data_IF_709846927389
#
_entry.id   IF_709846927389
#
_cell.length_a   1.000
_cell.length_b   1.000
_cell.length_c   1.000
_cell.angle_alpha   90.00
_cell.angle_beta   90.00
_cell.angle_gamma   90.00
#
_symmetry.space_group_name_H-M   'P 1'
#
loop_
_entity.id
_entity.type
_entity.pdbx_description
1 polymer ?
#
# COMPACT_ATOMS: atom_id res chain seq x y z
N UNK A 1 14.15 -12.34 4.64
CA UNK A 1 13.83 -12.70 5.54
C UNK A 1 13.45 -14.22 5.72
N UNK A 2 13.32 -15.19 6.25
CA UNK A 2 12.45 -16.58 6.15
C UNK A 2 11.58 -16.48 7.11
N UNK A 3 10.08 -17.33 7.14
CA UNK A 3 9.33 -17.36 7.71
C UNK A 3 9.30 -18.62 8.45
N UNK A 4 8.34 -18.95 9.84
CA UNK A 4 8.21 -20.48 9.68
C UNK A 4 7.97 -21.68 9.35
N UNK A 5 7.89 -21.56 8.16
CA UNK A 5 8.07 -23.01 6.97
C UNK A 5 9.13 -22.67 6.31
N UNK A 6 10.26 -22.00 5.84
CA UNK A 6 11.09 -21.37 5.44
C UNK A 6 10.81 -21.16 4.45
N UNK A 7 9.63 -20.06 3.99
CA UNK A 7 9.41 -19.13 2.81
C UNK A 7 9.91 -18.36 3.19
N UNK A 8 10.37 -17.20 1.63
CA UNK A 8 10.89 -15.82 1.86
C UNK A 8 9.19 -15.32 2.51
N UNK A 9 9.65 -14.32 3.38
CA UNK A 9 8.33 -13.18 3.68
C UNK A 9 7.79 -12.51 2.59
N UNK A 10 8.82 -12.36 1.58
CA UNK A 10 8.09 -11.74 0.41
C UNK A 10 7.62 -12.38 -0.90
N UNK A 11 7.78 -13.62 -0.72
CA UNK A 11 7.08 -14.54 -1.60
C UNK A 11 5.58 -15.21 -0.97
N UNK A 12 5.52 -14.95 0.32
CA UNK A 12 4.47 -15.48 0.96
C UNK A 12 3.39 -14.24 0.83
N UNK A 13 4.04 -12.88 1.17
CA UNK A 13 3.06 -11.83 0.47
C UNK A 13 3.22 -11.56 -0.42
N UNK A 14 3.56 -11.99 -1.81
CA UNK A 14 3.07 -12.25 -3.26
C UNK A 14 1.68 -13.21 -3.40
N UNK A 15 2.39 -14.60 -2.66
CA UNK A 15 1.36 -15.64 -2.58
C UNK A 15 0.00 -15.04 -2.31
N UNK A 16 -0.07 -14.56 -0.82
CA UNK A 16 -1.35 -14.01 -0.22
C UNK A 16 -2.23 -12.75 -1.28
N UNK A 17 -1.33 -12.01 -2.04
CA UNK A 17 -1.95 -10.55 -3.14
C UNK A 17 -2.66 -11.87 -3.95
N UNK A 18 -2.05 -12.95 -4.53
CA UNK A 18 -2.41 -13.80 -5.77
C UNK A 18 -3.41 -14.37 -5.17
N UNK A 19 -3.31 -14.90 -3.94
CA UNK A 19 -4.96 -16.00 -3.49
C UNK A 19 -6.05 -14.97 -3.11
N UNK A 20 -6.17 -13.62 -2.81
CA UNK A 20 -7.00 -12.68 -2.59
C UNK A 20 -7.31 -12.21 -3.94
N UNK A 21 -6.67 -11.92 -4.92
CA UNK A 21 -6.71 -11.42 -6.13
C UNK A 21 -7.95 -12.69 -6.86
N UNK A 22 -7.68 -14.38 -6.97
CA UNK A 22 -8.24 -15.08 -7.48
C UNK A 22 -9.23 -15.79 -6.69
N UNK A 23 -9.80 -15.17 -5.36
CA UNK A 23 -10.37 -15.52 -4.00
C UNK A 23 -10.39 -16.92 -3.63
N UNK A 24 -9.20 -17.10 -3.62
CA UNK A 24 -8.82 -18.89 -3.05
C UNK A 24 -8.43 -18.41 -1.51
N UNK A 25 -9.82 -18.77 -1.14
CA UNK A 25 -10.29 -18.28 0.56
C UNK A 25 -9.19 -19.40 1.58
N UNK A 26 -8.95 -20.90 0.83
CA UNK A 26 -7.71 -21.18 1.81
C UNK A 26 -6.29 -20.93 1.36
N UNK A 27 -6.27 -20.62 0.58
CA UNK A 27 -4.65 -20.16 -0.18
C UNK A 27 -4.21 -18.58 1.30
N UNK A 28 -5.49 -17.79 1.02
CA UNK A 28 -4.96 -16.75 1.58
C UNK A 28 -5.44 -16.94 3.03
N UNK A 29 -6.19 -17.68 3.52
CA UNK A 29 -6.04 -18.11 4.88
C UNK A 29 -4.75 -18.70 5.81
N UNK A 30 -4.14 -19.74 4.89
CA UNK A 30 -2.86 -19.99 4.80
C UNK A 30 -1.38 -19.35 5.14
N UNK A 31 -1.96 -18.26 3.52
CA UNK A 31 -0.64 -17.12 3.70
C UNK A 31 -0.58 -15.91 4.71
N UNK A 32 -2.19 -16.02 5.55
CA UNK A 32 -2.15 -14.71 6.39
C UNK A 32 -1.56 -15.67 7.79
N UNK A 33 -1.99 -16.71 8.02
CA UNK A 33 -1.91 -17.35 9.26
C UNK A 33 -0.31 -17.37 9.24
N UNK A 34 0.41 -17.83 7.66
CA UNK A 34 2.13 -17.99 7.90
C UNK A 34 2.50 -16.75 8.42
N UNK A 35 2.24 -14.98 8.44
CA UNK A 35 2.30 -13.94 8.70
C UNK A 35 2.35 -13.60 10.10
N UNK A 36 1.37 -14.67 10.39
CA UNK A 36 1.15 -14.08 11.70
C UNK A 36 1.97 -14.88 12.25
N UNK A 37 2.04 -16.36 12.22
CA UNK A 37 2.90 -17.29 13.12
C UNK A 37 4.48 -16.77 12.99
N UNK A 38 4.77 -15.55 11.87
CA UNK A 38 6.23 -15.68 11.11
C UNK A 38 6.56 -14.00 12.41
N UNK A 39 7.42 -14.25 13.39
CA UNK A 39 8.38 -13.19 14.29
C UNK A 39 8.34 -12.13 13.01
N UNK A 40 7.93 -11.42 13.71
CA UNK A 40 8.30 -9.83 12.89
C UNK A 40 7.37 -9.26 11.12
N UNK A 41 7.20 -10.35 10.67
CA UNK A 41 6.30 -10.61 9.73
C UNK A 41 5.17 -9.92 9.58
N UNK A 42 4.77 -9.22 10.66
CA UNK A 42 3.19 -8.52 10.76
C UNK A 42 3.14 -7.32 9.99
N UNK A 43 4.17 -6.30 9.93
CA UNK A 43 4.00 -5.42 9.34
C UNK A 43 3.98 -5.96 7.91
N UNK A 44 4.51 -6.94 7.10
CA UNK A 44 4.19 -6.95 5.84
C UNK A 44 3.00 -7.85 5.34
N UNK A 45 1.96 -8.30 6.07
CA UNK A 45 0.65 -8.79 6.05
C UNK A 45 0.11 -7.58 5.97
N UNK A 46 0.15 -6.34 6.46
CA UNK A 46 -0.62 -5.54 6.70
C UNK A 46 -0.16 -4.47 4.80
N UNK A 47 0.86 -4.27 4.97
CA UNK A 47 1.09 -4.22 3.63
C UNK A 47 0.60 -4.74 2.50
N UNK A 48 0.61 -5.72 2.61
CA UNK A 48 -0.35 -6.95 1.42
C UNK A 48 -1.44 -6.48 1.41
N UNK A 49 -2.73 -6.39 2.66
CA UNK A 49 -3.69 -6.22 2.74
C UNK A 49 -4.23 -4.90 2.26
N UNK A 50 -3.17 -3.45 2.23
CA UNK A 50 -3.37 -2.89 1.69
C UNK A 50 -3.18 -2.46 0.21
N UNK A 51 -2.84 -3.50 -0.39
CA UNK A 51 -2.69 -3.81 -1.81
C UNK A 51 -3.40 -4.33 -2.45
N UNK A 52 -4.08 -5.26 -1.66
CA UNK A 52 -5.17 -6.18 -1.95
C UNK A 52 -6.25 -5.07 -1.92
N UNK A 53 -6.64 -4.34 -1.36
CA UNK A 53 -7.39 -3.50 -0.96
C UNK A 53 -7.53 -2.33 -2.82
N UNK A 54 -6.53 -1.81 -2.19
CA UNK A 54 -6.30 -0.88 -3.81
C UNK A 54 -6.14 -1.59 -5.09
N UNK A 55 -5.68 -2.82 -5.23
CA UNK A 55 -5.93 -3.82 -6.64
C UNK A 55 -7.45 -4.07 -6.93
N UNK A 56 -8.23 -4.28 -5.49
CA UNK A 56 -9.46 -4.19 -5.95
C UNK A 56 -11.20 -2.59 -6.33
N UNK A 57 -9.86 -1.89 -5.60
CA UNK A 57 -10.30 -0.39 -6.35
C UNK A 57 -10.04 -0.21 -7.81
N UNK A 58 -11.61 0.95 -8.35
CA UNK A 58 -11.91 1.38 -9.59
C UNK A 58 -12.59 1.99 -10.14
N UNK A 59 -13.24 1.98 -11.48
CA UNK A 59 -14.46 3.33 -11.49
C UNK A 59 -15.80 3.19 -11.17
N UNK A 60 -15.98 1.88 -10.53
CA UNK A 60 -17.11 1.24 -9.58
C UNK A 60 -17.74 1.88 -8.11
N UNK A 61 -18.25 1.38 -7.64
CA UNK A 61 -18.82 2.23 -6.26
C UNK A 61 -18.00 2.06 -5.38
N UNK A 62 -17.34 3.28 -5.03
CA UNK A 62 -16.29 3.85 -3.54
C UNK A 62 -16.75 3.43 -2.65
N UNK A 63 -16.41 2.54 -1.89
CA UNK A 63 -16.38 1.76 -0.56
C UNK A 63 -15.17 2.34 0.27
N UNK A 64 -15.56 3.08 1.27
CA UNK A 64 -14.35 3.76 1.83
C UNK A 64 -14.50 2.63 3.36
N UNK A 65 -15.36 1.93 3.82
CA UNK A 65 -15.46 1.14 5.01
C UNK A 65 -14.05 0.30 5.29
N UNK A 66 -14.06 -0.56 3.72
CA UNK A 66 -12.42 -1.47 4.06
C UNK A 66 -11.27 -1.13 4.38
N UNK A 67 -10.60 0.33 3.93
CA UNK A 67 -9.81 0.89 4.56
C UNK A 67 -9.73 1.71 5.91
N UNK A 68 -10.70 1.71 6.54
CA UNK A 68 -10.82 1.92 8.14
C UNK A 68 -10.85 1.13 8.71
N UNK A 69 -11.35 -0.24 8.36
CA UNK A 69 -12.03 -1.25 8.68
C UNK A 69 -10.31 -1.63 9.06
N UNK A 70 -9.46 -2.07 8.24
CA UNK A 70 -8.31 -2.03 7.83
C UNK A 70 -6.75 -1.64 8.97
N UNK A 71 -7.34 -0.18 9.33
CA UNK A 71 -6.56 0.55 10.07
C UNK A 71 -7.26 0.35 11.55
N UNK A 72 -8.07 0.31 11.42
CA UNK A 72 -8.61 -0.04 13.09
C UNK A 72 -8.23 -1.55 13.79
N UNK A 73 -8.54 -2.28 12.42
CA UNK A 73 -7.87 -3.59 12.82
C UNK A 73 -6.16 -4.21 12.85
N UNK A 74 -5.38 -3.42 11.64
CA UNK A 74 -3.99 -3.21 12.61
C UNK A 74 -3.36 -2.46 13.94
N UNK A 75 -4.24 -1.75 14.34
CA UNK A 75 -4.10 -0.80 15.28
C UNK A 75 -4.64 -2.06 16.96
N UNK A 76 -5.71 -2.73 16.53
CA UNK A 76 -5.78 -3.50 17.16
C UNK A 76 -4.94 -4.86 17.58
N UNK A 77 -3.93 -5.42 16.35
CA UNK A 77 -2.92 -6.13 16.22
C UNK A 77 -1.63 -5.51 16.80
N UNK A 78 -1.72 -4.14 16.89
CA UNK A 78 -0.19 -3.66 17.34
C UNK A 78 -0.13 -3.83 18.47
N UNK A 79 -1.66 -3.20 19.73
CA UNK A 79 -1.66 -3.22 20.42
C UNK A 79 -1.70 -4.82 21.01
N UNK A 80 -2.11 -5.99 20.63
CA UNK A 80 -1.63 -6.99 20.88
C UNK A 80 -0.63 -7.71 20.97
N UNK A 81 0.28 -6.99 19.75
CA UNK A 81 1.94 -7.44 19.83
C UNK A 81 2.38 -6.74 21.11
N UNK A 82 2.17 -5.60 21.35
CA UNK A 82 2.75 -4.41 22.62
C UNK A 82 2.32 -5.45 23.65
N UNK A 83 1.25 -5.96 23.91
CA UNK A 83 0.79 -6.49 25.13
C UNK A 83 1.72 -7.67 25.63
N UNK A 84 1.69 -8.91 24.20
CA UNK A 84 2.45 -10.09 24.51
C UNK A 84 4.26 -9.62 24.58
N UNK A 85 4.94 -8.97 23.66
CA UNK A 85 5.89 -9.05 23.53
C UNK A 85 6.52 -7.77 24.54
N UNK A 86 5.72 -6.99 25.00
CA UNK A 86 6.46 -6.11 25.38
C UNK A 86 6.47 -6.72 27.13
N UNK A 87 5.64 -7.50 27.60
CA UNK A 87 5.38 -8.01 28.77
C UNK A 87 5.71 -9.49 29.19
N UNK A 88 6.84 -10.14 28.05
CA UNK A 88 6.77 -11.22 28.06
C UNK A 88 8.59 -11.42 29.07
N UNK A 89 9.16 -12.50 29.10
CA UNK A 89 10.24 -12.40 29.77
C UNK A 89 11.37 -12.33 28.46
N UNK A 90 10.91 -13.78 27.33
CA UNK A 90 11.99 -12.77 25.99
C UNK A 90 10.68 -12.21 24.85
N UNK A 91 11.60 -11.80 24.02
CA UNK A 91 10.81 -11.22 22.92
C UNK A 91 10.36 -12.81 22.42
N UNK A 92 11.09 -13.65 21.95
CA UNK A 92 10.27 -14.91 21.41
C UNK A 92 9.07 -15.93 21.99
N UNK A 93 9.38 -15.97 23.83
CA UNK A 93 8.02 -16.42 24.54
C UNK A 93 6.78 -14.97 23.76
N UNK A 94 7.09 -13.89 24.05
CA UNK A 94 5.98 -12.90 23.54
C UNK A 94 5.64 -13.15 22.47
N UNK A 95 6.29 -13.35 20.90
CA UNK A 95 5.97 -14.06 19.78
C UNK A 95 4.79 -15.40 19.29
N UNK A 96 5.22 -15.88 20.90
CA UNK A 96 4.43 -17.27 20.74
C UNK A 96 3.12 -17.36 21.08
N UNK A 97 3.22 -16.14 22.25
CA UNK A 97 1.94 -15.14 22.70
C UNK A 97 1.09 -15.02 21.79
N UNK A 98 1.64 -14.38 20.67
CA UNK A 98 1.05 -13.71 20.37
C UNK A 98 0.37 -13.99 19.17
N UNK A 99 1.12 -15.17 18.87
CA UNK A 99 0.67 -15.96 17.62
C UNK A 99 -0.21 -17.07 17.68
N UNK A 100 -0.51 -16.81 19.07
CA UNK A 100 -1.48 -17.74 19.74
C UNK A 100 -2.77 -17.33 20.15
N UNK A 101 -2.36 -15.94 20.08
CA UNK A 101 -3.83 -15.30 20.69
C UNK A 101 -5.13 -15.47 20.03
N UNK A 102 -6.23 -16.08 20.12
CA UNK A 102 -7.37 -16.42 19.65
C UNK A 102 -8.11 -14.58 18.51
N UNK A 103 -7.52 -13.86 19.40
CA UNK A 103 -8.39 -12.57 19.14
C UNK A 103 -7.22 -12.17 17.48
N UNK A 104 -6.25 -12.25 17.65
CA UNK A 104 -5.24 -11.85 16.58
C UNK A 104 -5.71 -12.73 15.23
N UNK A 105 -5.58 -13.80 15.43
CA UNK A 105 -6.49 -14.84 14.62
C UNK A 105 -7.50 -14.71 14.13
N UNK A 106 -8.51 -14.50 14.31
CA UNK A 106 -9.92 -13.16 14.33
C UNK A 106 -9.92 -12.36 13.43
N UNK A 107 -8.81 -11.32 14.10
CA UNK A 107 -8.85 -10.44 13.45
C UNK A 107 -8.51 -10.60 12.03
N UNK A 108 -6.92 -11.70 11.67
CA UNK A 108 -6.88 -11.71 10.24
C UNK A 108 -7.62 -12.70 9.36
N UNK A 109 -8.01 -13.49 10.41
CA UNK A 109 -9.03 -14.53 9.27
C UNK A 109 -10.50 -13.17 8.74
N UNK A 110 -10.74 -13.02 9.70
CA UNK A 110 -11.83 -11.68 9.05
C UNK A 110 -11.58 -10.78 7.98
N UNK A 111 -10.08 -10.08 8.50
CA UNK A 111 -9.80 -9.03 7.63
C UNK A 111 -9.65 -9.97 6.05
N UNK A 112 -9.16 -10.97 6.05
CA UNK A 112 -8.86 -11.87 4.60
C UNK A 112 -10.33 -12.14 4.51
N UNK A 113 -11.19 -12.66 4.70
CA UNK A 113 -12.26 -12.29 4.46
C UNK A 113 -13.06 -11.50 3.65
N UNK A 114 -13.39 -10.45 4.56
CA UNK A 114 -13.13 -8.85 4.15
C UNK A 114 -13.13 -9.11 2.33
N UNK A 115 -11.51 -8.88 2.00
CA UNK A 115 -10.68 -8.99 0.95
C UNK A 115 -11.09 -9.75 -0.14
N UNK A 116 -11.50 -10.83 0.45
CA UNK A 116 -11.89 -11.99 -0.51
C UNK A 116 -13.34 -11.45 -1.42
N UNK A 117 -14.21 -10.89 -0.49
CA UNK A 117 -15.14 -10.93 -0.89
C UNK A 117 -15.82 -9.73 -1.41
N UNK A 118 -14.53 -8.61 -1.33
CA UNK A 118 -15.04 -7.08 -1.26
C UNK A 118 -15.19 -6.95 -3.68
N UNK A 119 -15.97 -6.87 -3.43
CA UNK A 119 -16.85 -6.17 -4.86
C UNK A 119 -15.15 -5.57 -5.93
N UNK A 120 -14.87 -6.17 -6.63
CA UNK A 120 -13.93 -5.98 -7.78
C UNK A 120 -14.34 -4.51 -8.63
N UNK A 121 -14.20 -3.83 -9.00
CA UNK A 121 -14.22 -3.17 -9.79
C UNK A 121 -13.52 -3.31 -11.09
N UNK A 122 -14.07 -2.29 -12.16
CA UNK A 122 -13.31 -1.73 -13.50
C UNK A 122 -12.18 -1.40 -12.67
N UNK A 123 -10.92 -1.71 -13.59
CA UNK A 123 -9.58 -1.34 -13.02
C UNK A 123 -9.27 -0.12 -14.11
N UNK A 124 -9.01 1.00 -12.70
CA UNK A 124 -8.64 2.02 -13.12
C UNK A 124 -6.86 2.19 -13.71
N UNK A 125 -6.15 2.07 -14.30
CA UNK A 125 -4.84 2.41 -14.58
C UNK A 125 -4.09 3.82 -14.27
N UNK A 126 -2.87 3.81 -14.16
CA UNK A 126 -2.24 5.37 -14.24
C UNK A 126 -1.88 5.48 -15.84
N UNK A 127 -2.48 7.08 -16.39
CA UNK A 127 -2.29 7.12 -17.89
C UNK A 127 -0.60 6.77 -17.78
N UNK A 128 -0.22 6.55 -19.17
CA UNK A 128 1.20 6.08 -19.67
C UNK A 128 1.97 7.57 -19.33
N UNK A 129 3.38 7.31 -19.38
CA UNK A 129 4.06 8.54 -20.22
C UNK A 129 4.00 9.46 -20.98
N UNK A 130 3.75 9.18 -22.01
CA UNK A 130 3.19 10.09 -23.35
C UNK A 130 2.39 10.63 -23.24
N UNK A 131 1.26 9.63 -22.32
CA UNK A 131 -0.50 10.63 -22.10
C UNK A 131 -0.13 11.77 -21.00
N UNK A 132 0.53 11.10 -19.59
CA UNK A 132 1.17 12.74 -18.57
C UNK A 132 1.81 13.36 -19.30
N UNK A 133 2.65 13.64 -20.59
CA UNK A 133 3.23 14.00 -20.49
C UNK A 133 2.36 15.61 -21.98
N UNK A 134 1.85 14.76 -22.83
CA UNK A 134 1.27 15.40 -23.47
C UNK A 134 0.01 15.91 -22.69
N UNK A 135 -0.86 15.75 -21.42
CA UNK A 135 -1.93 16.07 -21.09
C UNK A 135 -1.24 17.01 -20.16
N UNK A 136 0.07 17.11 -19.47
CA UNK A 136 0.29 17.87 -18.96
C UNK A 136 1.21 19.24 -19.76
N UNK A 137 1.06 19.11 -21.17
CA UNK A 137 1.54 19.94 -22.11
C UNK A 137 0.42 21.29 -22.25
N UNK A 138 -0.78 20.18 -23.06
CA UNK A 138 -2.13 20.98 -22.77
C UNK A 138 -2.45 21.89 -21.89
N UNK A 139 -2.38 20.94 -20.50
CA UNK A 139 -2.76 21.74 -19.29
C UNK A 139 -2.09 23.58 -18.79
N UNK A 140 -0.33 23.35 -19.16
CA UNK A 140 0.34 24.44 -19.51
C UNK A 140 -0.36 25.48 -20.30
N UNK A 141 -0.11 24.97 -21.14
CA UNK A 141 -0.78 25.74 -22.38
C UNK A 141 -2.05 26.33 -21.79
N UNK A 142 -2.88 26.20 -21.09
CA UNK A 142 -4.14 26.45 -21.08
C UNK A 142 -4.51 27.72 -19.41
N UNK A 143 -5.39 28.26 -19.85
CA UNK A 143 -5.42 29.19 -18.62
C UNK A 143 -5.26 28.86 -17.36
N UNK A 144 -4.66 28.91 -16.15
CA UNK A 144 -4.64 28.90 -14.91
C UNK A 144 -6.30 28.73 -13.87
N UNK A 145 -6.96 27.69 -14.15
CA UNK A 145 -7.66 26.88 -13.23
C UNK A 145 -8.29 27.78 -11.82
N UNK A 146 -9.37 28.61 -11.75
CA UNK A 146 -9.80 29.37 -10.67
C UNK A 146 -9.78 28.52 -9.35
N UNK A 147 -9.88 26.85 -9.25
CA UNK A 147 -9.49 26.08 -8.39
C UNK A 147 -7.74 26.36 -8.25
N UNK A 148 -6.85 26.57 -8.84
CA UNK A 148 -5.89 26.96 -8.29
C UNK A 148 -5.51 27.62 -6.98
N UNK A 149 -6.58 28.58 -6.89
CA UNK A 149 -6.60 29.92 -5.96
C UNK A 149 -7.66 29.56 -5.12
N UNK A 150 -8.23 28.23 -5.10
CA UNK A 150 -9.44 27.82 -3.71
C UNK A 150 -8.60 27.46 -2.76
N UNK A 151 -9.24 27.83 -1.74
CA UNK A 151 -9.10 27.96 -0.25
C UNK A 151 -8.12 26.24 0.01
N UNK A 152 -8.45 25.26 -0.41
CA UNK A 152 -7.55 24.28 -0.45
C UNK A 152 -6.77 23.86 -0.43
N UNK A 153 -6.33 24.43 -1.96
CA UNK A 153 -4.75 24.95 -2.46
C UNK A 153 -3.98 25.72 -1.66
N UNK A 154 -4.90 26.89 -1.39
CA UNK A 154 -3.73 27.87 -0.87
C UNK A 154 -3.24 27.25 0.29
N UNK A 155 -4.30 26.50 1.38
CA UNK A 155 -4.53 25.74 2.62
C UNK A 155 -2.96 25.57 2.51
N UNK A 156 -2.70 24.58 1.66
CA UNK A 156 -1.52 23.70 1.83
C UNK A 156 -0.15 24.09 0.67
N UNK A 157 -0.42 24.67 -0.12
CA UNK A 157 0.55 25.18 -1.00
C UNK A 157 1.48 26.68 -0.07
N UNK A 158 2.79 26.18 0.03
CA UNK A 158 3.25 27.17 0.74
C UNK A 158 4.59 28.04 -0.51
N UNK A 159 3.47 29.62 -0.28
CA UNK A 159 4.81 30.52 -1.18
C UNK A 159 6.10 30.52 -0.78
N UNK A 160 6.90 30.86 -1.74
CA UNK A 160 8.15 30.71 -1.42
C UNK A 160 8.78 29.63 -0.75
N UNK A 161 8.36 28.42 -0.22
CA UNK A 161 8.42 26.78 0.02
C UNK A 161 8.73 26.37 -0.82
N UNK A 162 7.65 25.94 -1.94
CA UNK A 162 6.84 24.95 -3.15
C UNK A 162 7.53 25.88 -4.64
N UNK A 163 7.41 24.29 -5.02
CA UNK A 163 7.29 25.29 -6.48
C UNK A 163 5.75 25.77 -6.95
N UNK A 164 5.90 26.63 -8.29
CA UNK A 164 4.44 27.44 -8.31
C UNK A 164 3.93 26.15 -9.11
N UNK A 165 4.24 25.16 -9.47
CA UNK A 165 3.68 24.40 -10.93
C UNK A 165 3.12 23.30 -9.67
N UNK A 166 3.30 22.98 -8.70
CA UNK A 166 2.78 21.88 -7.45
C UNK A 166 1.07 22.70 -7.35
N UNK A 167 1.70 24.32 -7.15
CA UNK A 167 -0.27 24.94 -6.93
C UNK A 167 -0.86 25.00 -8.42
N UNK A 168 -0.18 24.90 -9.67
CA UNK A 168 -1.44 25.04 -10.81
C UNK A 168 -1.73 23.54 -10.82
N UNK A 169 -0.63 22.30 -10.76
CA UNK A 169 -1.14 20.97 -11.18
C UNK A 169 -2.56 20.91 -9.82
N UNK A 170 -2.30 20.76 -8.67
CA UNK A 170 -3.14 21.10 -7.43
C UNK A 170 -4.39 21.54 -8.19
N UNK A 171 -4.57 22.72 -8.50
CA UNK A 171 -5.64 23.63 -9.51
C UNK A 171 -6.81 22.71 -10.67
N UNK A 172 -5.54 21.98 -11.12
CA UNK A 172 -5.90 21.63 -12.48
C UNK A 172 -6.40 20.02 -11.87
N UNK A 173 -6.10 18.88 -10.90
CA UNK A 173 -6.26 17.99 -10.27
C UNK A 173 -7.88 18.22 -9.54
N UNK A 174 -7.88 19.50 -9.28
CA UNK A 174 -9.45 19.50 -8.02
C UNK A 174 -10.49 19.71 -9.15
N UNK A 175 -10.10 20.95 -10.24
CA UNK A 175 -10.42 20.39 -11.30
C UNK A 175 -11.21 19.66 -11.79
N UNK A 176 -10.58 18.66 -12.43
CA UNK A 176 -10.17 17.60 -13.37
C UNK A 176 -11.74 16.79 -12.09
N UNK A 177 -11.26 16.35 -10.74
CA UNK A 177 -11.92 15.80 -10.03
C UNK A 177 -13.58 16.23 -9.95
N UNK A 178 -13.55 17.60 -10.06
CA UNK A 178 -14.89 18.22 -9.80
C UNK A 178 -15.61 17.84 -11.53
N UNK A 179 -14.72 17.82 -12.52
CA UNK A 179 -15.58 17.45 -13.89
C UNK A 179 -15.60 16.45 -14.30
N UNK A 180 -14.93 15.44 -13.22
CA UNK A 180 -15.07 14.22 -13.35
C UNK A 180 -14.18 13.52 -14.74
N UNK A 181 -13.20 14.48 -14.89
CA UNK A 181 -12.15 13.89 -15.86
C UNK A 181 -10.58 13.20 -15.01
N UNK A 182 -11.13 12.26 -14.77
CA UNK A 182 -10.26 11.50 -13.83
C UNK A 182 -8.99 10.78 -14.42
N UNK A 183 -8.70 10.88 -15.72
CA UNK A 183 -7.46 10.75 -16.41
C UNK A 183 -6.66 11.79 -16.40
N UNK A 184 -7.76 13.22 -16.45
CA UNK A 184 -6.95 14.39 -16.39
C UNK A 184 -5.93 14.75 -14.98
N UNK A 185 -6.99 14.09 -13.74
CA UNK A 185 -6.46 14.39 -12.21
C UNK A 185 -5.23 13.67 -12.47
N UNK A 186 -4.98 12.11 -12.69
CA UNK A 186 -4.26 11.07 -12.60
C UNK A 186 -3.13 11.82 -13.36
N UNK A 187 -2.90 12.27 -14.27
CA UNK A 187 -1.83 13.09 -15.04
C UNK A 187 -1.36 14.05 -14.49
N UNK A 188 -2.02 14.99 -14.21
CA UNK A 188 -1.50 16.23 -13.01
C UNK A 188 -0.90 15.51 -11.84
N UNK A 189 -1.26 14.33 -11.14
CA UNK A 189 -0.49 14.01 -10.21
C UNK A 189 0.74 12.90 -10.26
N UNK A 190 0.39 12.22 -11.23
CA UNK A 190 1.50 10.98 -11.94
C UNK A 190 2.68 12.31 -12.41
N UNK A 191 2.46 12.93 -13.05
CA UNK A 191 3.68 14.20 -13.64
C UNK A 191 4.30 14.00 -12.28
N UNK A 192 4.00 14.97 -11.13
CA UNK A 192 4.44 15.03 -10.10
C UNK A 192 5.58 14.21 -9.40
N UNK A 193 5.06 12.93 -9.68
CA UNK A 193 5.89 11.80 -9.44
C UNK A 193 7.08 11.68 -10.20
N UNK A 194 6.89 12.39 -12.14
CA UNK A 194 8.08 11.64 -12.53
C UNK A 194 9.27 11.83 -12.31
N UNK A 195 10.28 11.52 -12.47
CA UNK A 195 11.86 11.95 -12.05
C UNK A 195 12.06 13.10 -12.89
N UNK A 196 12.52 14.10 -12.39
CA UNK A 196 12.70 15.37 -12.77
C UNK A 196 13.55 16.00 -13.97
N UNK A 197 14.12 14.74 -14.27
CA UNK A 197 14.65 14.77 -16.28
C UNK A 197 13.61 14.80 -17.10
N UNK A 198 12.64 14.41 -16.77
CA UNK A 198 11.03 13.73 -17.47
C UNK A 198 10.30 15.12 -17.11
N UNK A 199 10.27 15.79 -16.28
CA UNK A 199 9.37 16.96 -15.97
C UNK A 199 9.39 18.31 -16.99
N UNK A 200 10.17 18.27 -17.36
CA UNK A 200 11.00 19.53 -18.30
C UNK A 200 10.49 20.22 -17.66
N UNK A 201 11.04 20.73 -16.52
CA UNK A 201 10.99 21.87 -15.93
C UNK A 201 12.48 22.46 -15.39
N UNK A 202 12.55 23.84 -15.73
CA UNK A 202 13.90 24.31 -15.70
C UNK A 202 14.81 24.39 -14.32
N UNK A 203 13.83 23.89 -13.44
CA UNK A 203 13.99 23.59 -11.81
C UNK A 203 13.40 22.72 -11.53
N UNK A 204 14.13 21.32 -10.47
CA UNK A 204 13.10 20.82 -9.48
C UNK A 204 11.97 21.26 -9.05
N UNK A 205 11.38 20.22 -8.75
CA UNK A 205 9.96 20.59 -8.23
C UNK A 205 10.49 20.45 -6.92
N UNK A 206 10.41 21.78 -6.26
CA UNK A 206 10.39 22.19 -4.74
C UNK A 206 9.35 21.95 -3.83
N UNK A 207 9.72 20.77 -2.83
CA UNK A 207 8.13 20.45 -1.92
C UNK A 207 8.65 20.69 -0.76
N UNK A 208 7.84 21.10 0.21
CA UNK A 208 8.28 21.08 1.57
C UNK A 208 8.26 20.00 2.24
N UNK A 209 8.83 19.74 3.21
CA UNK A 209 9.03 18.92 4.33
C UNK A 209 7.75 18.28 4.92
N UNK A 210 7.21 17.35 4.50
CA UNK A 210 5.72 16.84 5.16
C UNK A 210 5.76 15.88 5.13
N UNK A 211 6.32 14.70 5.34
CA UNK A 211 6.54 13.48 5.72
C UNK A 211 6.41 13.21 7.42
N UNK A 212 6.19 12.20 8.10
CA UNK A 212 6.62 12.02 9.07
C UNK A 212 7.78 11.75 9.82
N UNK A 213 8.39 12.24 11.03
CA UNK A 213 9.62 12.72 11.24
C UNK A 213 10.72 11.23 11.29
N UNK A 214 9.79 10.20 11.19
CA UNK A 214 10.45 8.54 11.45
C UNK A 214 10.57 8.19 9.73
N UNK A 215 10.29 8.82 9.01
CA UNK A 215 10.58 8.22 7.71
C UNK A 215 12.38 8.86 7.18
N UNK A 216 13.01 8.40 6.42
CA UNK A 216 13.61 9.25 5.80
C UNK A 216 13.82 10.38 5.31
N UNK A 217 14.82 11.77 5.29
CA UNK A 217 14.69 12.87 4.75
C UNK A 217 14.09 13.07 3.06
N UNK A 218 14.58 12.42 2.22
CA UNK A 218 14.08 12.50 1.25
C UNK A 218 12.02 11.56 0.69
N UNK A 219 12.46 10.64 1.77
CA UNK A 219 11.22 10.47 1.81
C UNK A 219 9.93 11.31 2.25
N UNK A 220 10.00 12.43 3.31
CA UNK A 220 9.75 13.29 3.94
C UNK A 220 9.54 14.26 3.27
N UNK A 221 10.09 14.84 1.56
CA UNK A 221 10.02 15.30 0.81
C UNK A 221 9.43 15.19 -0.59
N UNK A 222 8.54 13.65 -0.55
CA UNK A 222 8.08 13.13 -1.49
C UNK A 222 6.58 13.73 -1.70
N UNK A 223 6.38 14.55 -3.20
CA UNK A 223 5.39 15.07 -3.41
C UNK A 223 4.22 13.95 -3.21
N UNK A 224 3.99 12.80 -3.02
CA UNK A 224 3.00 11.86 -2.13
C UNK A 224 2.20 12.50 -1.00
N UNK A 225 2.93 13.21 -0.31
CA UNK A 225 2.79 14.54 0.92
C UNK A 225 1.79 15.33 0.29
N UNK A 226 2.13 16.15 -0.69
CA UNK A 226 1.59 17.32 -0.51
C UNK A 226 0.18 17.00 -1.06
N UNK A 227 0.29 15.58 -2.25
CA UNK A 227 -1.06 15.51 -2.57
C UNK A 227 -1.99 14.95 -1.61
N UNK A 228 -1.55 13.90 -0.14
CA UNK A 228 -2.35 13.70 1.13
C UNK A 228 -2.77 14.87 1.90
N UNK A 229 -2.22 15.95 1.86
CA UNK A 229 -2.63 16.90 2.76
C UNK A 229 -3.90 18.07 2.10
N UNK A 230 -3.62 18.04 0.50
CA UNK A 230 -4.36 18.58 -0.06
C UNK A 230 -5.84 17.72 -0.45
N UNK A 231 -5.62 16.53 -0.31
CA UNK A 231 -7.28 15.48 -0.48
C UNK A 231 -7.57 16.00 1.20
N UNK A 232 -6.80 15.75 1.95
CA UNK A 232 -7.43 16.45 3.39
C UNK A 232 -8.17 17.65 3.63
N UNK A 233 -7.34 18.45 2.80
CA UNK A 233 -8.10 19.80 2.58
C UNK A 233 -9.00 20.34 1.80
N UNK A 234 -9.30 19.08 0.81
CA UNK A 234 -10.67 19.27 -0.23
C UNK A 234 -11.67 18.50 0.76
N UNK A 235 -11.73 17.48 1.67
CA UNK A 235 -12.24 15.91 2.02
C UNK A 235 -13.03 16.89 3.77
N UNK A 236 -12.14 17.88 4.31
CA UNK A 236 -12.64 19.06 5.15
C UNK A 236 -13.36 20.14 4.39
N UNK A 237 -13.32 20.58 3.33
CA UNK A 237 -14.03 21.36 2.28
C UNK A 237 -15.71 21.56 3.07
N UNK A 238 -16.07 22.79 3.54
CA UNK A 238 -17.74 22.61 4.14
C UNK A 238 -18.79 21.55 3.65
N UNK A 239 -18.33 21.73 1.86
CA UNK A 239 -19.25 21.25 0.75
C UNK A 239 -18.97 19.82 0.98
N UNK A 240 -18.08 19.13 1.62
CA UNK A 240 -17.72 18.15 1.54
C UNK A 240 -18.06 17.57 3.32
N UNK A 241 -17.39 17.82 3.96
CA UNK A 241 -17.33 17.56 5.26
C UNK A 241 -19.14 17.28 5.78
N UNK A 242 -20.12 18.46 5.28
CA UNK A 242 -21.24 18.45 5.62
C UNK A 242 -22.36 16.91 5.06
N UNK A 243 -21.44 16.37 3.86
CA UNK A 243 -21.96 14.97 3.52
C UNK A 243 -22.03 13.69 4.11
N UNK A 244 -20.52 13.55 4.70
CA UNK A 244 -20.33 12.58 5.26
C UNK A 244 -18.95 12.13 6.15
N UNK A 245 -18.74 12.02 7.31
CA UNK A 245 -17.53 12.03 8.51
C UNK A 245 -16.49 11.28 7.82
N UNK A 246 -16.76 10.08 7.63
CA UNK A 246 -16.15 8.97 7.00
C UNK A 246 -15.05 9.07 5.85
N UNK A 247 -15.08 9.78 5.19
CA UNK A 247 -14.49 10.28 3.74
C UNK A 247 -12.76 10.88 4.86
N UNK A 248 -13.04 12.32 5.36
CA UNK A 248 -11.85 12.00 6.00
C UNK A 248 -11.10 10.98 7.72
N UNK A 249 -12.19 10.31 7.47
CA UNK A 249 -11.56 8.82 8.32
C UNK A 249 -10.84 7.77 7.19
N UNK A 250 -11.49 7.41 6.19
CA UNK A 250 -10.12 6.87 5.29
C UNK A 250 -9.60 7.56 5.04
N UNK A 251 -8.97 9.09 4.40
CA UNK A 251 -8.22 9.61 4.40
C UNK A 251 -6.89 9.65 5.54
N UNK A 252 -7.28 9.77 6.48
CA UNK A 252 -5.82 9.47 7.83
C UNK A 252 -6.00 8.24 8.11
N UNK A 253 -6.73 6.86 7.09
CA UNK A 253 -6.28 5.75 7.39
C UNK A 253 -5.23 5.14 6.01
N UNK A 254 -5.40 5.95 5.25
CA UNK A 254 -4.59 6.35 3.98
C UNK A 254 -3.50 6.73 4.31
N UNK A 255 -2.62 7.99 4.82
CA UNK A 255 -2.10 8.82 5.30
C UNK A 255 -1.19 7.62 5.99
N UNK A 256 -2.05 7.28 7.46
CA UNK A 256 -1.08 6.70 8.18
C UNK A 256 -0.85 5.47 7.74
N UNK A 257 -1.33 4.76 6.41
CA UNK A 257 -0.35 3.59 5.77
C UNK A 257 0.49 3.65 5.40
N UNK A 258 0.40 4.94 4.12
CA UNK A 258 1.94 5.51 4.05
C UNK A 258 2.81 5.78 5.05
N UNK A 259 2.61 6.09 5.76
CA UNK A 259 3.82 6.44 7.08
C UNK A 259 4.54 5.18 7.47
N UNK A 260 3.44 4.16 7.83
CA UNK A 260 3.75 3.22 8.33
C UNK A 260 4.65 2.07 7.50
N UNK A 261 4.36 1.77 6.27
CA UNK A 261 4.52 0.76 5.03
C UNK A 261 5.17 1.49 4.21
N UNK A 262 5.52 2.90 4.38
CA UNK A 262 6.52 3.37 3.38
C UNK A 262 7.90 2.55 2.21
N UNK A 263 8.28 2.36 3.92
CA UNK A 263 9.56 1.11 3.62
C UNK A 263 9.36 -0.13 2.77
N UNK A 264 8.10 -0.56 2.91
CA UNK A 264 7.97 -2.05 2.55
C UNK A 264 7.06 -1.61 1.25
N UNK A 265 6.65 -1.17 0.47
CA UNK A 265 5.87 -0.60 -0.43
C UNK A 265 7.23 -0.01 -1.30
N UNK A 266 7.17 -0.52 -2.84
CA UNK A 266 7.99 -0.34 -3.94
C UNK A 266 7.06 0.96 -4.38
N UNK A 267 7.57 1.80 -5.13
CA UNK A 267 6.95 3.38 -5.95
C UNK A 267 5.82 2.41 -6.61
N UNK A 268 5.77 1.58 -7.39
CA UNK A 268 4.65 1.35 -8.47
C UNK A 268 3.00 0.71 -7.16
N UNK A 269 3.79 0.14 -6.35
CA UNK A 269 2.62 -0.30 -5.12
C UNK A 269 1.94 0.92 -4.26
N UNK A 270 3.13 1.77 -4.26
CA UNK A 270 2.63 3.61 -3.62
C UNK A 270 1.81 3.98 -4.33
N UNK A 271 1.77 3.92 -5.64
CA UNK A 271 1.26 4.58 -6.90
C UNK A 271 -0.20 4.23 -6.87
N UNK A 272 -0.27 2.70 -6.60
CA UNK A 272 -1.52 1.66 -6.70
C UNK A 272 -2.72 2.06 -5.51
N UNK A 273 -2.18 2.36 -4.11
CA UNK A 273 -2.69 3.26 -3.19
C UNK A 273 -2.95 4.45 -3.33
N UNK A 274 -2.53 5.35 -3.83
CA UNK A 274 -2.50 6.50 -4.12
C UNK A 274 -3.82 6.32 -5.27
N UNK A 275 -3.67 5.91 -6.18
CA UNK A 275 -4.57 5.58 -7.14
C UNK A 275 -5.87 5.66 -6.54
N UNK A 276 -6.35 4.23 -5.59
CA UNK A 276 -7.45 3.80 -4.78
C UNK A 276 -7.96 5.18 -4.20
N UNK A 277 -6.97 5.84 -3.52
CA UNK A 277 -7.60 7.64 -2.84
C UNK A 277 -7.66 8.38 -3.61
N UNK A 278 -6.86 8.47 -4.83
CA UNK A 278 -7.86 9.58 -5.54
C UNK A 278 -9.20 9.16 -6.42
N UNK A 279 -9.68 8.13 -6.25
CA UNK A 279 -10.81 7.58 -6.35
C UNK A 279 -11.82 7.50 -5.70
N UNK A 280 -11.16 7.62 -4.40
CA UNK A 280 -12.33 8.01 -3.53
C UNK A 280 -12.71 8.93 -2.91
N UNK A 281 -11.40 10.04 -3.53
CA UNK A 281 -11.69 11.38 -2.77
C UNK A 281 -12.77 11.93 -4.24
N UNK A 282 -12.61 11.89 -5.84
CA UNK A 282 -13.54 11.71 -6.39
C UNK A 282 -15.00 11.28 -6.51
N UNK A 283 -15.39 10.21 -5.74
CA UNK A 283 -16.04 9.83 -5.14
C UNK A 283 -16.98 10.75 -4.20
N UNK A 284 -16.43 11.03 -3.24
CA UNK A 284 -17.14 12.48 -2.21
C UNK A 284 -16.85 13.61 -2.96
N UNK A 285 -16.67 14.05 -3.92
CA UNK A 285 -16.85 15.61 -4.88
C UNK A 285 -17.88 15.10 -5.47
N UNK A 286 -18.23 14.07 -6.00
CA UNK A 286 -19.77 13.88 -7.00
C UNK A 286 -21.25 13.38 -5.90
N UNK A 287 -20.56 13.29 -4.68
CA UNK A 287 -21.92 13.22 -3.63
C UNK A 287 -22.51 12.01 -3.55
N UNK A 288 -21.88 10.34 -3.70
CA UNK A 288 -22.05 9.64 -4.14
C UNK A 288 -21.85 9.04 -2.51
N UNK A 289 -23.38 9.13 -2.37
CA UNK A 289 -23.96 8.15 -1.14
C UNK A 289 -23.51 6.92 -0.94
N UNK A 290 -23.24 6.36 0.40
CA UNK A 290 -22.60 5.05 0.51
C UNK A 290 -22.86 4.79 1.55
N UNK A 291 -23.57 3.53 2.09
CA UNK A 291 -23.70 3.04 3.04
C UNK A 291 -22.21 2.24 3.38
N UNK A 292 -21.93 2.84 4.77
CA UNK A 292 -20.80 2.97 5.38
C UNK A 292 -20.84 1.45 6.61
N UNK A 293 -21.66 0.44 6.54
CA UNK A 293 -21.59 -0.72 7.08
C UNK A 293 -20.88 -1.70 7.10
N UNK A 294 -20.02 -2.18 7.58
CA UNK A 294 -19.57 -3.20 7.67
C UNK A 294 -20.23 -4.64 8.40
N UNK A 295 -20.61 -5.33 6.72
CA UNK A 295 -21.53 -6.38 6.99
C UNK A 295 -20.52 -7.35 8.02
N UNK A 296 -21.60 -7.66 8.88
CA UNK A 296 -21.12 -9.02 9.57
C UNK A 296 -20.07 -10.28 9.08
N UNK A 297 -19.00 -10.64 9.69
CA UNK A 297 -18.68 -11.70 8.92
C UNK A 297 -18.44 -12.66 9.69
N UNK A 298 -19.86 -13.42 9.29
CA UNK A 298 -19.40 -15.29 10.19
C UNK A 298 -18.17 -16.10 10.46
N UNK A 299 -17.43 -16.30 11.25
CA UNK A 299 -16.50 -16.70 11.61
C UNK A 299 -16.20 -17.59 12.65
N UNK A 300 -16.53 -19.14 12.55
CA UNK A 300 -16.14 -20.16 13.49
C UNK A 300 -14.62 -20.21 14.01
N UNK A 301 -14.33 -20.88 15.30
CA UNK A 301 -13.09 -21.14 15.84
C UNK A 301 -12.36 -22.29 15.29
N UNK A 302 -12.99 -23.55 14.39
CA UNK A 302 -12.51 -24.32 13.57
C UNK A 302 -12.19 -23.71 12.35
N UNK A 303 -12.99 -22.95 11.68
CA UNK A 303 -12.18 -22.11 10.47
C UNK A 303 -11.08 -21.31 10.21
N UNK A 304 -11.15 -20.68 11.62
CA UNK A 304 -9.95 -20.03 12.32
C UNK A 304 -8.28 -20.88 12.74
N UNK A 305 -8.60 -22.06 13.08
CA UNK A 305 -7.63 -22.64 13.73
C UNK A 305 -6.88 -23.74 13.00
N UNK A 306 -7.89 -24.13 11.77
CA UNK A 306 -7.51 -25.12 10.78
C UNK A 306 -5.83 -24.52 9.98
N UNK A 307 -5.87 -23.28 9.40
CA UNK A 307 -4.34 -22.48 8.75
C UNK A 307 -3.30 -22.87 9.61
N UNK A 308 -3.55 -22.52 10.73
CA UNK A 308 -2.77 -22.84 11.73
C UNK A 308 -2.07 -24.01 12.45
N UNK A 309 -3.14 -25.23 12.19
CA UNK A 309 -3.03 -26.41 12.46
C UNK A 309 -2.17 -27.12 11.23
N UNK A 310 -2.50 -26.36 9.98
CA UNK A 310 -1.47 -26.95 8.62
C UNK A 310 -0.41 -26.38 8.89
N UNK A 311 0.39 -25.36 9.02
CA UNK A 311 1.23 -24.80 9.41
C UNK A 311 2.35 -25.45 10.43
N UNK A 312 1.33 -26.07 12.01
CA UNK A 312 2.07 -26.92 12.52
C UNK A 312 2.49 -28.12 12.52
N UNK A 313 1.65 -28.86 11.50
CA UNK A 313 2.10 -30.02 10.62
C UNK A 313 3.02 -29.85 9.81
N UNK A 314 3.06 -29.08 9.13
CA UNK A 314 4.20 -28.80 7.85
C UNK A 314 5.57 -28.14 8.98
N UNK A 315 5.49 -27.89 9.75
CA UNK A 315 6.59 -28.00 10.76
C UNK A 315 7.02 -29.15 11.46
N UNK A 316 6.02 -29.86 12.01
CA UNK A 316 6.36 -31.45 12.77
C UNK A 316 7.12 -32.00 11.84
N UNK A 317 6.42 -31.80 10.72
CA UNK A 317 7.47 -32.96 8.87
C UNK A 317 8.48 -31.93 8.58
N UNK A 318 8.98 -31.34 9.64
CA UNK A 318 10.35 -31.01 9.39
C UNK A 318 11.65 -31.07 9.80
N UNK A 319 11.96 -32.58 10.04
CA UNK A 319 12.70 -33.22 10.88
C UNK A 319 14.07 -32.62 11.09
N UNK A 320 15.16 -32.73 12.10
CA UNK A 320 16.45 -32.49 12.17
C UNK A 320 16.77 -32.61 11.11
N UNK A 321 17.82 -32.16 10.56
CA UNK A 321 19.24 -32.94 10.11
C UNK A 321 19.02 -33.78 8.11
N UNK A 322 19.01 -33.44 7.03
CA UNK A 322 19.68 -33.28 5.73
C UNK A 322 19.12 -34.83 5.45
N UNK A 323 17.97 -34.81 4.81
CA UNK A 323 17.50 -34.97 3.46
C UNK A 323 16.95 -33.91 2.70
N UNK A 324 18.34 -33.75 1.68
CA UNK A 324 18.38 -33.29 0.40
C UNK A 324 17.64 -34.45 -0.14
N UNK A 325 16.38 -34.06 -1.31
CA UNK A 325 16.23 -35.41 -2.34
C UNK A 325 17.80 -34.96 -3.28
N UNK A 326 17.70 -36.47 -3.72
CA UNK A 326 19.22 -36.95 -4.31
C UNK A 326 19.67 -36.07 -5.05
N UNK A 327 20.97 -35.96 -4.93
CA UNK A 327 22.35 -35.34 -5.66
C UNK A 327 23.02 -34.54 -4.70
N UNK A 328 23.49 -35.26 -4.00
CA UNK A 328 24.65 -34.61 -3.29
C UNK A 328 25.87 -35.64 -2.95
N UNK A 329 27.01 -35.42 -3.38
CA UNK A 329 28.15 -34.78 -3.05
C UNK A 329 28.97 -33.38 -2.84
N UNK A 330 29.81 -33.16 -2.21
CA UNK A 330 30.37 -33.49 -1.13
C UNK A 330 31.11 -31.88 -0.75
N UNK A 331 30.60 -31.46 0.74
CA UNK A 331 31.56 -30.88 1.76
C UNK A 331 32.50 -29.47 1.36
N UNK A 332 32.87 -29.09 0.55
CA UNK A 332 33.04 -27.78 0.03
C UNK A 332 32.51 -26.78 -0.08
N UNK A 333 31.49 -26.35 -0.33
CA UNK A 333 30.07 -25.32 -0.80
C UNK A 333 30.04 -24.43 0.33
N UNK A 334 30.40 -24.41 1.56
CA UNK A 334 29.86 -23.43 2.91
C UNK A 334 30.21 -21.78 2.53
N UNK A 335 31.28 -21.69 1.87
CA UNK A 335 31.92 -20.64 1.29
C UNK A 335 30.43 -20.39 -0.13
N UNK A 336 31.01 -21.49 -1.04
CA UNK A 336 30.49 -20.71 -2.16
C UNK A 336 28.87 -20.52 -1.95
N UNK A 337 27.87 -21.66 -1.18
CA UNK A 337 26.23 -21.09 -0.86
C UNK A 337 26.33 -19.90 -0.24
N UNK A 338 27.13 -19.41 0.29
CA UNK A 338 27.19 -17.87 1.21
C UNK A 338 27.04 -17.11 -0.44
N UNK A 339 27.24 -17.25 -1.11
CA UNK A 339 28.05 -16.01 -2.54
C UNK A 339 26.37 -16.67 -3.58
N UNK A 340 26.34 -18.24 -3.86
CA UNK A 340 25.55 -17.89 -4.49
C UNK A 340 23.97 -18.10 -4.45
N UNK A 341 23.79 -17.76 -3.04
CA UNK A 341 22.26 -17.05 -2.15
C UNK A 341 22.71 -15.88 -2.22
N UNK A 342 23.50 -15.02 -1.91
CA UNK A 342 23.66 -13.42 -2.66
C UNK A 342 23.53 -13.54 -4.14
N UNK A 343 23.98 -13.88 -4.60
CA UNK A 343 23.96 -13.91 -5.97
C UNK A 343 22.35 -13.98 -6.61
N UNK A 344 22.19 -15.00 -5.67
CA UNK A 344 20.48 -15.11 -6.46
C UNK A 344 19.12 -14.34 -5.58
N UNK A 345 19.74 -14.31 -4.54
CA UNK A 345 19.44 -12.72 -4.21
C UNK A 345 19.30 -11.61 -4.50
N UNK A 346 20.61 -11.32 -5.16
CA UNK A 346 20.79 -10.25 -5.89
C UNK A 346 20.09 -10.54 -7.59
N UNK A 347 19.82 -11.79 -7.92
CA UNK A 347 19.13 -11.70 -9.33
C UNK A 347 17.58 -11.63 -8.98
N UNK A 348 17.32 -12.16 -7.84
CA UNK A 348 15.78 -11.45 -7.71
C UNK A 348 15.49 -10.37 -7.45
N UNK A 349 16.30 -9.57 -6.41
CA UNK A 349 16.10 -8.09 -6.25
C UNK A 349 16.61 -7.57 -7.65
N UNK A 350 17.50 -7.90 -8.62
CA UNK A 350 17.20 -7.29 -9.75
C UNK A 350 16.38 -8.05 -10.88
N UNK A 351 15.48 -8.86 -11.01
CA UNK A 351 14.60 -8.97 -11.21
C UNK A 351 12.87 -8.45 -10.82
N UNK A 352 13.04 -8.23 -9.77
CA UNK A 352 12.33 -7.41 -9.16
C UNK A 352 12.54 -5.59 -9.47
N UNK A 353 13.60 -5.31 -9.82
CA UNK A 353 13.84 -3.73 -10.16
C UNK A 353 13.75 -3.47 -11.36
N UNK A 354 14.02 -5.14 -11.80
CA UNK A 354 13.59 -5.06 -13.66
C UNK A 354 11.80 -4.70 -13.78
N UNK A 355 11.33 -5.61 -12.91
CA UNK A 355 9.61 -5.38 -13.14
C UNK A 355 9.48 -3.94 -12.87
N UNK A 356 10.35 -3.61 -11.28
CA UNK A 356 9.80 -2.48 -11.24
C UNK A 356 9.99 -1.43 -12.10
N UNK A 357 11.37 -0.85 -12.71
CA UNK A 357 12.18 -0.48 -13.50
C UNK A 357 11.33 -0.46 -15.05
N UNK A 358 10.44 -1.72 -15.29
CA UNK A 358 9.59 -1.88 -16.43
C UNK A 358 8.12 -1.34 -16.32
N UNK A 359 7.84 -1.02 -15.39
CA UNK A 359 6.13 -0.22 -14.91
C UNK A 359 6.63 1.21 -14.83
N UNK A 360 7.49 1.60 -14.28
CA UNK A 360 8.31 2.69 -14.06
C UNK A 360 8.59 3.37 -14.88
N UNK A 361 9.55 2.33 -16.23
CA UNK A 361 10.09 3.24 -17.45
C UNK A 361 9.06 2.96 -18.31
N UNK A 362 7.43 2.21 -18.32
CA UNK A 362 6.08 2.50 -19.23
C UNK A 362 5.59 3.72 -18.23
N UNK A 363 5.84 4.22 -17.28
CA UNK A 363 5.68 5.39 -16.65
C UNK A 363 6.91 6.48 -16.63
N UNK A 364 8.24 6.43 -17.34
CA UNK A 364 9.07 7.61 -17.73
C UNK A 364 9.46 7.45 -16.09
N UNK A 365 9.62 6.76 -15.11
CA UNK A 365 9.89 6.68 -13.97
C UNK A 365 11.52 5.86 -14.04
N UNK A 366 12.74 6.17 -13.82
CA UNK A 366 13.73 5.43 -13.13
C UNK A 366 14.24 5.40 -11.89
N UNK A 367 15.03 4.58 -11.07
CA UNK A 367 14.91 4.80 -10.12
C UNK A 367 16.56 5.10 -9.84
N UNK A 368 17.01 6.02 -11.18
CA UNK A 368 17.98 6.77 -10.35
C UNK A 368 17.31 8.14 -10.71
N UNK A 369 17.52 8.43 -9.20
CA UNK A 369 16.69 9.85 -8.03
C UNK A 369 16.68 9.50 -7.20
#
# INVERSE_FOLDING_TARGET
>A
MTSRCGYEVTDIRKSLRAAVERREARAAQRWTAELIATDAAIGSLWAAYWLSWAAAQGAGDPNPVLPILLHQSWQQILNAAERHVNYAATPTEGWVAFRNDPAVRRIGHETTLRLLFQARQTPVIWPSKELILFDVSCMRDSPVPTAADSAPVLQVWQRDAEAMELRLMAGRWLAALQSGELRAALSAVAWTLLPTAAQSLPQPLRVAERGPAELPAKARTSTIWFWLELGKAVLLSPKIQNLHRGWITLHNAVATAFATHWKRWTAADRMRILLAWNLQIRAALQNVAVSWEAAPVSVTQSEMDLPYREIATEMAWTPMQGIVPEGADAATGAAKKKDAKKEQQARIESKLAETDAAVLAAMGLTEDS
#
